data_IF_400658513826
#
_entry.id   IF_400658513826
#
_cell.length_a   1.000
_cell.length_b   1.000
_cell.length_c   1.000
_cell.angle_alpha   90.00
_cell.angle_beta   90.00
_cell.angle_gamma   90.00
#
_symmetry.space_group_name_H-M   'P 1'
#
loop_
_entity.id
_entity.type
_entity.pdbx_description
1 polymer ?
#
# COMPACT_ATOMS: atom_id res chain seq x y z
N UNK A 1 -8.99 -3.60 38.17
CA UNK A 1 -8.74 -3.05 39.68
C UNK A 1 -10.73 -3.60 40.25
N UNK A 2 -11.07 -3.46 39.30
CA UNK A 2 -12.77 -4.11 39.61
C UNK A 2 -13.28 -5.38 39.48
N UNK A 3 -12.14 -6.14 39.11
CA UNK A 3 -12.60 -7.97 38.68
C UNK A 3 -12.26 -8.58 40.06
N UNK A 4 -12.69 -9.87 39.94
CA UNK A 4 -13.18 -10.67 41.65
C UNK A 4 -11.14 -11.17 41.58
N UNK A 5 -10.47 -11.12 42.57
CA UNK A 5 -9.22 -11.82 43.00
C UNK A 5 -8.69 -12.78 42.25
N UNK A 6 -10.00 -14.13 41.79
CA UNK A 6 -9.73 -15.16 41.34
C UNK A 6 -9.29 -14.92 39.77
N UNK A 7 -9.91 -14.03 39.58
CA UNK A 7 -9.70 -14.11 38.01
C UNK A 7 -8.71 -12.84 37.70
N UNK A 8 -8.50 -12.28 38.56
CA UNK A 8 -6.82 -11.67 38.64
C UNK A 8 -5.51 -12.34 38.95
N UNK A 9 -5.81 -12.91 39.49
CA UNK A 9 -4.95 -14.04 39.88
C UNK A 9 -4.75 -15.25 38.68
N UNK A 10 -5.62 -15.60 38.02
CA UNK A 10 -5.76 -16.67 36.94
C UNK A 10 -5.16 -15.75 36.03
N UNK A 11 -5.45 -14.26 35.14
CA UNK A 11 -4.38 -13.72 34.04
C UNK A 11 -3.33 -13.37 35.10
N UNK A 12 -2.89 -13.33 35.88
CA UNK A 12 -1.46 -13.05 36.39
C UNK A 12 -0.65 -14.13 36.28
N UNK A 13 -1.25 -15.13 36.13
CA UNK A 13 -0.63 -17.01 36.04
C UNK A 13 -0.54 -17.08 35.06
N UNK A 14 -0.50 -16.40 33.95
CA UNK A 14 -0.67 -16.92 32.34
C UNK A 14 0.38 -15.45 31.80
N UNK A 15 0.62 -14.30 32.37
CA UNK A 15 1.41 -13.49 32.14
C UNK A 15 3.11 -13.60 32.40
N UNK A 16 3.96 -12.95 31.37
CA UNK A 16 4.85 -12.99 31.72
C UNK A 16 5.37 -12.67 32.71
N UNK A 17 6.28 -13.29 33.89
CA UNK A 17 6.84 -12.91 35.30
C UNK A 17 6.91 -11.05 35.27
N UNK A 18 7.55 -10.76 34.53
CA UNK A 18 7.76 -9.05 34.93
C UNK A 18 6.70 -8.03 34.16
N UNK A 19 5.87 -8.36 33.47
CA UNK A 19 4.23 -8.38 33.16
C UNK A 19 3.20 -8.18 34.42
N UNK A 20 3.76 -9.13 34.63
CA UNK A 20 2.29 -9.68 35.91
C UNK A 20 3.15 -8.79 37.15
N UNK A 21 4.37 -8.29 37.77
CA UNK A 21 4.59 -8.04 38.51
C UNK A 21 4.13 -6.82 38.62
N UNK A 22 4.24 -6.13 37.75
CA UNK A 22 3.95 -4.42 37.39
C UNK A 22 1.84 -4.36 37.14
N UNK A 23 1.59 -5.57 36.91
CA UNK A 23 0.10 -5.32 37.41
C UNK A 23 -0.15 -5.50 38.84
N UNK A 24 0.56 -6.50 39.35
CA UNK A 24 0.17 -6.97 40.86
C UNK A 24 0.73 -5.65 41.86
N UNK A 25 1.97 -5.22 41.43
CA UNK A 25 1.81 -3.62 41.93
C UNK A 25 1.10 -2.55 42.36
N UNK A 26 0.72 -2.70 40.82
CA UNK A 26 -0.54 -1.82 41.21
C UNK A 26 -1.91 -2.00 41.52
N UNK A 27 -2.10 -2.92 41.71
CA UNK A 27 -3.23 -3.19 42.60
C UNK A 27 -3.20 -2.54 43.97
N UNK A 28 -4.73 -2.51 44.51
CA UNK A 28 -4.54 -1.92 46.22
C UNK A 28 -4.17 -3.01 47.28
N UNK A 29 -3.06 -2.84 48.54
CA UNK A 29 -2.88 -3.74 48.73
C UNK A 29 -3.36 -4.78 49.75
N UNK A 30 -4.25 -4.19 50.20
CA UNK A 30 -5.31 -5.67 50.60
C UNK A 30 -5.83 -6.71 49.07
N UNK A 31 -5.49 -6.12 48.21
CA UNK A 31 -6.17 -7.04 47.31
C UNK A 31 -4.68 -8.20 46.77
N UNK A 32 -3.67 -7.46 46.80
CA UNK A 32 -2.05 -7.92 46.33
C UNK A 32 -2.01 -9.03 47.28
N UNK A 33 -2.19 -9.19 48.37
CA UNK A 33 -1.90 -10.62 49.23
C UNK A 33 -3.12 -11.71 48.80
N UNK A 34 -4.41 -11.33 48.73
CA UNK A 34 -4.99 -12.10 48.27
C UNK A 34 -4.99 -13.13 47.05
N UNK A 35 -4.50 -12.00 45.69
CA UNK A 35 -4.45 -12.40 44.69
C UNK A 35 -3.13 -13.03 44.43
N UNK A 36 -1.62 -12.78 44.77
CA UNK A 36 -0.52 -13.80 45.40
C UNK A 36 -0.79 -14.99 46.21
N UNK A 37 -1.77 -15.07 47.01
CA UNK A 37 -2.22 -16.17 47.58
C UNK A 37 -2.54 -17.16 46.77
N UNK A 38 -3.43 -16.79 46.24
CA UNK A 38 -4.13 -17.93 44.82
C UNK A 38 -3.76 -17.73 44.03
N UNK A 39 -2.66 -17.21 43.32
CA UNK A 39 -1.49 -17.40 42.59
C UNK A 39 -0.55 -19.21 43.11
N UNK A 40 -0.27 -18.96 43.67
CA UNK A 40 0.64 -19.82 44.85
C UNK A 40 -0.45 -21.22 45.26
N UNK A 41 -1.68 -21.26 45.22
CA UNK A 41 -2.16 -22.34 45.94
C UNK A 41 -3.29 -22.86 44.31
N UNK A 42 -2.99 -22.29 43.34
CA UNK A 42 -3.94 -22.51 42.00
C UNK A 42 -3.02 -23.88 41.25
N UNK A 43 -4.26 -24.75 41.47
CA UNK A 43 -3.42 -26.17 41.08
C UNK A 43 -3.56 -26.47 39.54
N UNK A 44 -5.01 -26.62 38.98
CA UNK A 44 -5.45 -26.76 37.84
C UNK A 44 -6.70 -26.16 37.06
N UNK A 45 -6.74 -24.94 36.32
CA UNK A 45 -8.04 -24.79 35.77
C UNK A 45 -8.74 -25.30 34.36
N UNK A 46 -10.03 -25.28 34.56
CA UNK A 46 -10.42 -25.90 33.35
C UNK A 46 -10.09 -24.91 32.00
N UNK A 47 -9.79 -25.78 31.02
CA UNK A 47 -9.28 -24.64 29.38
C UNK A 47 -10.77 -24.48 29.07
N UNK A 48 -11.98 -24.47 29.48
CA UNK A 48 -13.04 -24.05 29.70
C UNK A 48 -13.33 -22.40 30.08
N UNK A 49 -12.77 -22.55 31.24
CA UNK A 49 -12.88 -21.28 31.93
C UNK A 49 -11.64 -20.51 31.35
N UNK A 50 -10.65 -20.83 31.00
CA UNK A 50 -9.42 -20.16 30.26
C UNK A 50 -10.24 -19.41 29.44
N UNK A 51 -10.78 -20.31 28.24
CA UNK A 51 -11.04 -19.59 27.05
C UNK A 51 -12.66 -18.67 26.92
N UNK A 52 -13.06 -18.58 28.40
CA UNK A 52 -14.22 -17.55 28.66
C UNK A 52 -13.45 -16.69 29.03
N UNK A 53 -12.41 -16.38 29.81
CA UNK A 53 -11.64 -15.63 30.21
C UNK A 53 -10.67 -15.11 28.89
N UNK A 54 -9.99 -15.57 28.44
CA UNK A 54 -9.71 -15.14 27.03
C UNK A 54 -10.82 -14.35 26.28
N UNK A 55 -11.76 -14.80 25.78
CA UNK A 55 -13.07 -13.97 25.06
C UNK A 55 -13.20 -12.30 25.76
N UNK A 56 -13.10 -12.74 27.17
CA UNK A 56 -13.84 -11.82 27.90
C UNK A 56 -13.09 -10.69 27.81
N UNK A 57 -11.77 -10.97 27.87
CA UNK A 57 -10.92 -10.40 27.81
C UNK A 57 -10.54 -9.61 26.34
N UNK A 58 -10.17 -10.27 25.37
CA UNK A 58 -10.74 -10.04 24.13
C UNK A 58 -11.47 -8.85 23.58
N UNK A 59 -12.99 -9.28 24.08
CA UNK A 59 -14.13 -8.15 23.80
C UNK A 59 -13.81 -6.91 24.35
N UNK A 60 -12.83 -7.14 26.01
CA UNK A 60 -12.76 -5.59 26.58
C UNK A 60 -11.41 -4.86 26.04
N UNK A 61 -10.13 -5.63 25.55
CA UNK A 61 -9.28 -4.73 24.68
C UNK A 61 -9.99 -4.24 23.21
N UNK A 62 -10.99 -5.35 22.91
CA UNK A 62 -10.66 -4.56 21.14
C UNK A 62 -11.90 -2.99 21.54
N UNK A 63 -12.52 -2.87 22.59
CA UNK A 63 -13.06 -1.76 22.65
C UNK A 63 -12.01 -0.30 23.20
N UNK A 64 -11.51 -1.02 23.70
CA UNK A 64 -9.65 -0.12 24.00
C UNK A 64 -9.02 -0.05 23.10
N UNK A 65 -8.59 -0.65 22.48
CA UNK A 65 -7.69 -0.54 20.79
C UNK A 65 -8.28 -0.59 19.88
N UNK A 66 -8.52 0.66 19.25
CA UNK A 66 -8.62 1.16 17.99
C UNK A 66 -6.98 0.94 17.59
N UNK A 67 -6.78 0.63 17.15
CA UNK A 67 -5.30 0.03 16.54
C UNK A 67 -4.52 -0.68 17.39
N UNK A 68 -3.80 -2.33 16.79
CA UNK A 68 -3.55 -2.33 15.45
C UNK A 68 -3.86 -3.82 14.97
N UNK A 69 -4.53 -3.24 13.51
CA UNK A 69 -4.72 -4.27 13.11
C UNK A 69 -3.43 -4.24 11.54
N UNK A 70 -2.23 -4.82 11.82
CA UNK A 70 -1.60 -4.43 10.30
C UNK A 70 -2.29 -4.69 8.91
N UNK A 71 -2.50 -3.46 8.49
CA UNK A 71 -3.72 -3.45 7.46
C UNK A 71 -3.24 -4.39 6.18
N UNK A 72 -3.85 -5.42 5.74
CA UNK A 72 -3.75 -6.56 5.23
C UNK A 72 -4.12 -6.16 3.95
N UNK A 73 -4.68 -4.69 3.98
CA UNK A 73 -4.77 -4.25 2.25
C UNK A 73 -4.96 -2.83 2.43
N UNK A 74 -5.56 -2.26 1.94
CA UNK A 74 -6.24 -0.75 1.50
C UNK A 74 -6.34 -0.06 0.05
N UNK A 75 -6.18 1.09 0.16
CA UNK A 75 -6.35 1.67 -1.94
C UNK A 75 -4.71 1.59 -1.82
N UNK A 76 -4.24 1.38 -1.35
CA UNK A 76 -2.33 1.42 -1.54
C UNK A 76 -2.39 -0.09 -2.25
N UNK A 77 -2.40 -0.86 -1.57
CA UNK A 77 -2.36 -2.71 -1.74
C UNK A 77 -3.01 -2.82 -2.87
N UNK A 78 -4.58 -2.48 -3.20
CA UNK A 78 -4.89 -2.73 -4.46
C UNK A 78 -4.69 -2.14 -5.79
N UNK A 79 -3.75 -1.13 -5.73
CA UNK A 79 -2.98 0.26 -6.68
C UNK A 79 -1.95 -0.69 -7.14
N UNK A 80 -1.41 -1.42 -6.05
CA UNK A 80 -0.27 -2.18 -6.19
C UNK A 80 -0.82 -3.61 -7.39
N UNK A 81 -1.92 -4.29 -6.77
CA UNK A 81 -2.20 -4.98 -7.36
C UNK A 81 -3.09 -4.70 -9.29
N UNK A 82 -3.36 -3.93 -8.94
CA UNK A 82 -4.01 -3.10 -10.35
C UNK A 82 -3.34 -2.78 -11.08
N UNK A 83 -1.75 -2.47 -11.04
CA UNK A 83 -1.29 -1.58 -11.66
C UNK A 83 -0.19 -3.29 -12.37
N UNK A 84 -0.58 -4.16 -12.17
CA UNK A 84 0.33 -5.80 -12.41
C UNK A 84 -0.61 -6.54 -13.32
N UNK A 85 -2.18 -6.04 -13.01
CA UNK A 85 -3.07 -6.91 -13.81
C UNK A 85 -3.23 -6.48 -15.53
N UNK A 86 -3.49 -7.52 -16.46
CA UNK A 86 -3.77 -6.54 -17.74
C UNK A 86 -5.13 -5.92 -17.23
N UNK A 87 -4.57 -5.04 -18.89
CA UNK A 87 -5.63 -3.72 -18.60
C UNK A 87 -7.43 -3.92 -19.07
N UNK A 88 -7.84 -4.90 -19.59
CA UNK A 88 -8.64 -5.52 -19.50
C UNK A 88 -9.87 -5.98 -17.91
N UNK A 89 -8.64 -6.70 -17.19
CA UNK A 89 -9.28 -7.04 -15.70
C UNK A 89 -9.55 -5.34 -15.04
N UNK A 90 -8.48 -4.75 -15.28
CA UNK A 90 -8.23 -3.68 -14.66
C UNK A 90 -9.36 -2.61 -14.48
N UNK A 91 -9.76 -2.41 -15.77
CA UNK A 91 -10.93 -1.60 -16.59
C UNK A 91 -11.97 -2.11 -15.77
N UNK A 92 -12.27 -3.56 -16.00
CA UNK A 92 -13.51 -4.78 -15.57
C UNK A 92 -14.08 -4.47 -14.06
N UNK A 93 -12.70 -4.26 -13.54
CA UNK A 93 -12.58 -4.38 -11.93
C UNK A 93 -12.86 -3.01 -11.06
N UNK A 94 -12.43 -1.81 -11.91
CA UNK A 94 -12.74 -0.61 -11.54
C UNK A 94 -14.18 0.27 -12.15
N UNK A 95 -14.48 -0.53 -13.41
CA UNK A 95 -15.97 -0.40 -13.62
C UNK A 95 -17.23 -0.80 -12.83
N UNK A 96 -16.58 -2.04 -12.13
CA UNK A 96 -17.75 -2.41 -11.03
C UNK A 96 -17.26 -1.84 -10.06
N UNK A 97 -16.31 -1.67 -9.29
CA UNK A 97 -16.11 -0.65 -8.38
C UNK A 97 -16.97 0.87 -8.36
N UNK A 98 -16.97 1.36 -9.81
CA UNK A 98 -17.57 2.76 -9.34
C UNK A 98 -19.06 2.42 -9.53
N UNK A 99 -19.40 1.29 -9.90
CA UNK A 99 -20.92 0.74 -9.47
C UNK A 99 -21.24 0.23 -8.08
N UNK A 100 -20.49 0.03 -7.19
CA UNK A 100 -20.42 -0.39 -6.08
C UNK A 100 -20.45 0.66 -5.07
N UNK A 101 -18.79 1.32 -5.23
CA UNK A 101 -18.62 2.54 -4.24
C UNK A 101 -17.44 3.56 -5.28
N UNK A 102 -18.30 4.66 -5.61
CA UNK A 102 -17.66 5.04 -6.83
C UNK A 102 -16.97 6.37 -5.34
N UNK A 103 -16.78 6.72 -4.56
CA UNK A 103 -16.06 7.48 -3.77
C UNK A 103 -14.76 6.82 -3.87
N UNK A 104 -14.94 5.36 -3.36
CA UNK A 104 -13.02 4.17 -3.44
C UNK A 104 -12.48 3.97 -4.64
N UNK A 105 -13.37 3.80 -5.64
CA UNK A 105 -13.25 3.59 -7.19
C UNK A 105 -12.35 5.26 -7.44
N UNK A 106 -12.83 6.42 -7.20
CA UNK A 106 -12.52 7.49 -7.30
C UNK A 106 -10.94 7.56 -6.42
N UNK A 107 -10.98 6.93 -5.07
CA UNK A 107 -9.64 7.02 -4.43
C UNK A 107 -8.80 6.56 -5.07
N UNK A 108 -9.44 4.95 -5.82
CA UNK A 108 -7.95 4.20 -6.75
C UNK A 108 -7.72 5.10 -7.68
N UNK A 109 -8.04 5.25 -8.37
CA UNK A 109 -8.04 6.18 -9.58
C UNK A 109 -7.07 7.32 -9.28
N UNK A 110 -7.07 8.00 -8.41
CA UNK A 110 -5.84 9.40 -8.15
C UNK A 110 -5.17 8.66 -7.77
N UNK A 111 -4.45 7.05 -7.12
CA UNK A 111 -3.28 6.74 -6.89
C UNK A 111 -2.87 5.80 -8.03
N UNK A 112 -3.09 5.72 -9.00
CA UNK A 112 -2.84 5.52 -10.26
C UNK A 112 -1.97 6.01 -10.76
N UNK A 113 -0.80 5.66 -11.39
CA UNK A 113 -0.29 6.58 -12.19
C UNK A 113 -0.36 6.15 -13.81
N UNK A 114 -1.32 7.04 -14.05
CA UNK A 114 -1.36 6.89 -16.10
C UNK A 114 0.30 7.57 -16.82
N UNK A 115 -0.03 7.35 -18.01
CA UNK A 115 1.30 7.25 -18.44
C UNK A 115 1.08 8.86 -18.67
N UNK A 116 0.26 9.31 -18.84
CA UNK A 116 0.23 10.91 -18.79
C UNK A 116 1.04 11.45 -17.40
N UNK A 117 1.25 11.08 -16.87
CA UNK A 117 1.66 11.56 -15.28
C UNK A 117 3.12 11.69 -15.48
N UNK A 118 3.56 11.16 -17.00
CA UNK A 118 5.17 11.33 -16.72
C UNK A 118 5.54 12.89 -17.07
N UNK A 119 4.96 13.50 -17.16
CA UNK A 119 5.19 15.20 -17.49
C UNK A 119 5.52 15.58 -15.83
N UNK A 120 5.09 15.08 -14.80
CA UNK A 120 5.49 15.15 -13.34
C UNK A 120 6.96 14.77 -12.65
N UNK A 121 7.28 13.91 -13.81
CA UNK A 121 8.70 13.39 -13.58
C UNK A 121 9.99 14.04 -13.85
N UNK A 122 11.39 14.54 -12.94
CA UNK A 122 11.99 15.48 -13.27
C UNK A 122 12.51 14.81 -14.73
N UNK A 123 13.80 15.53 -14.57
CA UNK A 123 14.43 14.94 -16.45
C UNK A 123 14.80 14.00 -16.10
N UNK A 124 15.89 14.17 -14.71
CA UNK A 124 16.83 12.77 -14.35
C UNK A 124 15.95 11.48 -14.54
N UNK A 125 14.69 11.77 -13.82
CA UNK A 125 13.89 10.42 -13.75
C UNK A 125 13.23 9.96 -15.20
N UNK A 126 13.60 10.88 -16.17
CA UNK A 126 13.28 10.78 -17.65
C UNK A 126 13.79 9.82 -18.05
N UNK A 127 14.70 10.37 -18.03
CA UNK A 127 16.29 10.35 -19.20
C UNK A 127 16.57 8.58 -17.71
N UNK A 128 16.31 8.66 -16.92
CA UNK A 128 16.59 6.86 -16.38
C UNK A 128 15.84 5.96 -17.53
N UNK A 129 14.00 6.18 -17.36
CA UNK A 129 13.27 5.95 -18.10
C UNK A 129 13.50 5.42 -19.19
N UNK A 130 13.69 6.33 -19.99
CA UNK A 130 14.17 6.23 -21.58
C UNK A 130 15.24 5.07 -21.51
N UNK A 131 15.86 4.73 -20.78
CA UNK A 131 17.28 3.93 -21.02
C UNK A 131 16.72 2.76 -20.54
N UNK A 132 15.73 1.90 -20.17
CA UNK A 132 14.81 0.82 -19.67
C UNK A 132 14.14 0.88 -20.94
N UNK A 133 13.35 2.03 -21.51
CA UNK A 133 12.40 1.60 -22.55
C UNK A 133 12.73 1.45 -23.93
N UNK A 134 12.08 0.12 -24.59
CA UNK A 134 12.92 0.38 -26.06
C UNK A 134 11.99 1.09 -26.97
N UNK A 135 13.08 1.73 -28.24
CA UNK A 135 12.38 2.48 -29.31
C UNK A 135 11.28 2.27 -29.48
N UNK A 136 11.04 1.03 -30.14
CA UNK A 136 9.85 1.11 -30.84
C UNK A 136 8.68 0.98 -30.14
N UNK A 137 8.76 0.61 -28.65
CA UNK A 137 7.68 0.31 -27.38
C UNK A 137 7.52 2.06 -27.21
N UNK A 138 8.17 3.25 -26.95
CA UNK A 138 7.94 4.51 -26.92
C UNK A 138 7.56 5.16 -27.85
N UNK A 139 7.75 4.87 -29.28
CA UNK A 139 7.36 5.14 -30.63
C UNK A 139 5.67 4.85 -30.72
N UNK A 140 5.17 3.85 -30.19
CA UNK A 140 4.05 3.41 -30.08
C UNK A 140 2.93 4.27 -28.65
N UNK A 141 3.71 4.37 -27.93
CA UNK A 141 2.84 4.97 -26.73
C UNK A 141 2.96 6.38 -26.77
N UNK A 142 4.17 6.57 -27.92
CA UNK A 142 3.61 8.52 -28.18
C UNK A 142 2.83 8.67 -29.15
N UNK A 143 2.13 7.78 -29.57
CA UNK A 143 1.19 8.39 -30.93
C UNK A 143 -0.02 8.77 -30.38
N UNK A 144 -0.86 8.66 -29.00
CA UNK A 144 -1.90 8.70 -28.98
C UNK A 144 -1.90 9.67 -27.17
N UNK A 145 -1.15 11.13 -27.12
CA UNK A 145 -0.97 11.21 -26.40
C UNK A 145 -0.35 12.82 -26.93
N UNK A 146 -0.67 13.94 -25.44
CA UNK A 146 -1.36 14.87 -25.75
C UNK A 146 0.40 15.48 -26.37
N UNK A 147 0.69 16.50 -26.78
CA UNK A 147 2.07 17.67 -27.28
C UNK A 147 2.53 17.83 -26.04
N UNK A 148 2.69 17.75 -25.05
CA UNK A 148 3.15 18.49 -23.71
C UNK A 148 3.80 16.89 -23.27
N UNK A 149 3.30 15.74 -23.12
CA UNK A 149 4.04 14.76 -22.66
C UNK A 149 5.02 14.52 -24.24
N UNK A 150 5.18 14.46 -25.28
CA UNK A 150 5.73 14.22 -26.18
C UNK A 150 7.01 15.35 -25.83
N UNK A 151 6.61 16.58 -26.46
CA UNK A 151 7.89 17.74 -25.78
C UNK A 151 8.95 17.77 -24.42
N UNK A 152 8.11 16.69 -23.57
CA UNK A 152 9.06 16.31 -22.16
C UNK A 152 9.67 15.39 -22.60
N UNK A 153 9.67 13.81 -23.16
CA UNK A 153 9.88 13.20 -24.14
C UNK A 153 11.11 13.67 -24.71
N UNK A 154 11.19 13.96 -25.67
CA UNK A 154 11.80 15.02 -26.80
C UNK A 154 12.76 15.93 -25.98
N UNK A 155 12.88 16.71 -25.00
CA UNK A 155 13.42 17.65 -24.15
C UNK A 155 14.66 16.62 -23.34
N UNK A 156 14.40 15.25 -23.12
CA UNK A 156 15.16 14.77 -22.21
C UNK A 156 15.77 13.11 -23.31
N UNK A 157 15.69 13.52 -24.50
CA UNK A 157 16.88 12.70 -25.53
C UNK A 157 17.34 13.92 -25.98
N UNK A 158 18.83 12.96 -26.60
CA UNK A 158 19.52 13.32 -27.78
C UNK A 158 18.70 13.88 -29.10
N UNK A 159 19.21 14.81 -29.81
CA UNK A 159 18.81 15.08 -31.23
C UNK A 159 19.02 14.32 -31.94
N UNK A 160 19.76 13.47 -31.91
CA UNK A 160 20.10 11.91 -32.70
C UNK A 160 18.46 11.13 -32.76
N UNK A 161 18.63 10.99 -31.13
CA UNK A 161 17.53 9.76 -30.67
C UNK A 161 16.45 9.89 -31.01
N UNK A 162 15.88 11.62 -30.68
CA UNK A 162 14.42 12.32 -31.08
C UNK A 162 14.10 12.18 -32.31
N UNK A 163 15.48 12.05 -33.82
CA UNK A 163 14.83 11.93 -34.64
C UNK A 163 14.73 10.63 -35.40
N UNK A 164 15.67 9.88 -34.70
CA UNK A 164 15.10 8.25 -34.63
C UNK A 164 13.84 7.97 -34.30
N UNK A 165 13.44 8.61 -33.21
CA UNK A 165 11.68 8.07 -32.29
C UNK A 165 10.56 8.58 -33.67
N UNK A 166 11.14 10.17 -33.93
CA UNK A 166 10.32 10.72 -34.52
C UNK A 166 10.05 9.74 -36.84
N UNK A 167 11.08 9.58 -36.82
CA UNK A 167 10.93 9.07 -38.25
C UNK A 167 10.24 7.54 -37.58
N UNK A 168 10.47 6.57 -36.66
CA UNK A 168 10.03 5.12 -36.25
C UNK A 168 8.76 5.82 -36.12
N UNK A 169 7.93 7.04 -35.44
CA UNK A 169 6.47 7.16 -35.51
C UNK A 169 6.16 7.39 -36.64
N UNK A 170 6.56 8.11 -37.33
CA UNK A 170 6.06 8.26 -39.13
C UNK A 170 6.03 6.92 -39.81
N UNK A 171 7.04 6.37 -39.57
CA UNK A 171 6.89 4.93 -40.67
C UNK A 171 6.33 4.20 -40.31
N UNK A 172 5.76 3.96 -38.80
CA UNK A 172 4.51 3.06 -38.32
C UNK A 172 3.48 3.59 -38.72
N UNK A 173 2.96 4.28 -39.14
CA UNK A 173 1.59 4.77 -39.52
C UNK A 173 0.39 4.49 -38.44
N UNK A 174 -0.82 4.35 -39.20
CA UNK A 174 -1.79 4.08 -38.01
C UNK A 174 -1.85 3.15 -36.92
N UNK A 175 -2.29 2.77 -36.13
CA UNK A 175 -2.01 1.68 -35.07
C UNK A 175 -3.10 1.57 -34.76
N UNK A 176 -3.55 0.10 -33.87
CA UNK A 176 -4.55 -0.18 -33.25
C UNK A 176 -4.64 0.74 -31.46
N UNK A 177 -5.68 1.28 -31.25
CA UNK A 177 -5.29 2.16 -29.48
C UNK A 177 -5.02 0.93 -28.80
N UNK A 178 -5.03 -0.39 -28.96
CA UNK A 178 -4.99 -1.38 -27.87
C UNK A 178 -3.22 -1.29 -27.46
N UNK A 179 -2.89 -1.64 -29.03
CA UNK A 179 -1.21 -1.54 -29.02
C UNK A 179 -0.52 -0.30 -28.72
N UNK A 180 -0.87 0.56 -28.28
CA UNK A 180 -0.51 1.78 -27.46
C UNK A 180 -0.95 1.84 -25.91
N UNK A 181 -1.54 1.42 -25.70
CA UNK A 181 -2.69 1.36 -24.63
C UNK A 181 -1.22 0.06 -23.78
N UNK A 182 -1.48 -0.66 -24.62
CA UNK A 182 -0.56 -1.85 -24.21
C UNK A 182 0.72 -1.22 -23.92
N UNK A 183 1.61 -0.68 -24.74
CA UNK A 183 2.70 -0.37 -24.95
C UNK A 183 2.76 1.13 -23.74
N UNK A 184 2.30 1.69 -23.60
CA UNK A 184 2.12 3.08 -21.90
C UNK A 184 1.72 2.05 -20.79
N UNK A 185 1.19 1.18 -20.86
CA UNK A 185 1.32 0.42 -19.67
C UNK A 185 2.67 -0.24 -19.00
N UNK A 186 3.08 -0.75 -20.38
CA UNK A 186 4.60 -1.37 -20.13
C UNK A 186 5.50 -0.53 -19.65
N UNK A 187 5.64 0.90 -19.94
CA UNK A 187 6.33 2.07 -19.59
C UNK A 187 5.75 2.18 -18.38
N UNK A 188 4.71 2.85 -17.88
CA UNK A 188 4.39 3.09 -16.21
C UNK A 188 4.39 1.83 -15.79
N UNK A 189 4.59 0.31 -15.92
CA UNK A 189 5.12 0.00 -15.10
C UNK A 189 6.68 -0.65 -14.66
N UNK A 190 7.68 0.12 -16.11
CA UNK A 190 9.31 0.34 -15.71
C UNK A 190 9.29 1.15 -14.73
N UNK A 191 8.35 2.25 -14.61
CA UNK A 191 8.59 4.10 -14.06
C UNK A 191 8.34 3.33 -12.36
N UNK A 192 7.04 2.64 -12.53
CA UNK A 192 6.84 1.58 -10.99
C UNK A 192 7.98 0.99 -10.68
N UNK A 193 8.81 0.59 -11.25
CA UNK A 193 9.71 -0.42 -10.92
C UNK A 193 11.09 0.51 -10.40
N UNK A 194 11.09 1.57 -11.55
CA UNK A 194 12.66 2.34 -10.90
C UNK A 194 12.33 3.12 -9.70
N UNK A 195 10.54 3.41 -9.59
CA UNK A 195 10.58 4.38 -8.34
C UNK A 195 10.28 3.17 -6.97
N UNK A 196 10.14 2.08 -7.33
CA UNK A 196 10.02 1.28 -5.90
C UNK A 196 11.46 0.51 -5.60
N UNK A 197 12.54 0.62 -6.31
CA UNK A 197 13.96 0.54 -6.06
C UNK A 197 14.42 2.04 -5.87
N UNK A 198 13.63 2.98 -5.94
CA UNK A 198 14.45 3.97 -5.06
C UNK A 198 15.32 4.83 -6.38
N UNK A 199 15.04 4.37 -7.24
CA UNK A 199 15.92 5.22 -8.86
C UNK A 199 15.35 6.54 -9.10
N UNK A 200 14.25 6.49 -9.35
CA UNK A 200 13.53 7.41 -9.77
C UNK A 200 12.38 8.36 -8.17
N UNK A 201 11.56 9.01 -8.10
CA UNK A 201 11.12 9.59 -7.29
C UNK A 201 10.24 10.28 -7.98
N UNK A 202 8.53 9.93 -8.04
CA UNK A 202 7.48 10.17 -8.76
C UNK A 202 6.67 11.10 -7.37
N UNK A 203 6.73 12.36 -8.13
CA UNK A 203 5.51 12.71 -7.00
C UNK A 203 4.29 13.04 -7.38
N UNK A 204 3.40 12.28 -6.40
CA UNK A 204 1.94 11.84 -6.76
C UNK A 204 1.52 13.20 -5.64
N UNK A 205 0.52 13.84 -6.78
CA UNK A 205 -0.08 14.93 -6.55
C UNK A 205 -1.54 14.79 -5.16
N UNK A 206 -0.53 14.73 -4.12
CA UNK A 206 -1.34 14.42 -2.76
C UNK A 206 -0.54 14.54 -1.71
N UNK A 207 0.91 13.65 -1.41
CA UNK A 207 1.61 13.72 -0.43
C UNK A 207 2.71 14.12 -0.99
N UNK A 208 3.34 14.45 0.50
CA UNK A 208 4.75 15.14 0.62
C UNK A 208 5.46 16.31 -0.64
N UNK A 209 5.02 17.53 -0.21
CA UNK A 209 5.76 18.73 -0.13
C UNK A 209 6.41 18.64 1.30
N UNK A 210 7.34 17.79 1.23
CA UNK A 210 8.91 17.91 2.18
C UNK A 210 9.97 18.90 1.40
N UNK A 211 9.46 20.06 1.75
CA UNK A 211 10.31 21.30 1.60
C UNK A 211 11.75 21.08 2.82
N UNK A 212 12.71 21.41 2.10
CA UNK A 212 13.84 21.05 2.94
C UNK A 212 14.74 22.68 2.41
#
# INVERSE_FOLDING_TARGET
>A
QQEHPQTIALILAYLEPNKASIILQSLPHEVQSDVARRIATMDRTSPEVLREVERVLEKKLSTLSREDYTAAGGVESIVEILNLVDRSSEKQIIEALEDEDPELAEEIKKRMFVFEDIVMLDARAIQKVLREVDSQELAKALKSVDTEVQDKIFRNMSKRDAGMLKEDMEYMGPIRLKDVEEAQQKIVSIIRHLEDTGEIVVARSGEDELVV
#
